data_IF_600815355596
#
_entry.id   IF_600815355596
#
_cell.length_a   1.000
_cell.length_b   1.000
_cell.length_c   1.000
_cell.angle_alpha   90.00
_cell.angle_beta   90.00
_cell.angle_gamma   90.00
#
_symmetry.space_group_name_H-M   'P 1'
#
loop_
_entity.id
_entity.type
_entity.pdbx_description
1 polymer ?
#
# COMPACT_ATOMS: atom_id res chain seq x y z
N UNK A 1 -18.67 19.36 30.38
CA UNK A 1 -17.42 19.67 30.00
C UNK A 1 -16.63 18.97 31.27
N UNK A 2 -15.76 17.89 30.84
CA UNK A 2 -14.99 17.20 31.61
C UNK A 2 -13.67 17.78 32.60
N UNK A 3 -13.16 17.23 33.45
CA UNK A 3 -12.88 18.15 34.09
C UNK A 3 -11.23 17.99 33.44
N UNK A 4 -10.18 19.13 34.38
CA UNK A 4 -8.96 19.51 34.00
C UNK A 4 -8.10 18.04 34.26
N UNK A 5 -8.50 17.23 35.76
CA UNK A 5 -7.98 15.98 36.07
C UNK A 5 -8.48 14.64 34.96
N UNK A 6 -9.60 14.91 34.38
CA UNK A 6 -10.23 13.75 33.49
C UNK A 6 -9.05 14.06 32.35
N UNK A 7 -9.15 14.82 31.71
CA UNK A 7 -8.02 15.01 30.69
C UNK A 7 -6.83 14.74 30.81
N UNK A 8 -6.58 15.21 31.71
CA UNK A 8 -4.64 15.16 32.02
C UNK A 8 -4.80 13.44 32.37
N UNK A 9 -5.53 12.39 33.22
CA UNK A 9 -6.25 10.98 32.98
C UNK A 9 -5.80 10.71 31.79
N UNK A 10 -6.21 11.15 30.50
CA UNK A 10 -6.77 10.38 29.50
C UNK A 10 -5.03 11.14 28.66
N UNK A 11 -4.65 11.72 28.73
CA UNK A 11 -3.44 12.52 28.03
C UNK A 11 -2.12 11.59 28.68
N UNK A 12 -3.02 10.81 29.86
CA UNK A 12 -1.23 9.87 30.97
C UNK A 12 -1.54 8.66 29.61
N UNK A 13 -2.91 8.01 29.70
CA UNK A 13 -3.67 6.71 29.04
C UNK A 13 -2.84 7.14 27.76
N UNK A 14 -3.18 7.65 26.97
CA UNK A 14 -2.40 7.83 25.35
C UNK A 14 -1.19 7.48 25.25
N UNK A 15 -0.28 8.27 26.59
CA UNK A 15 0.98 8.25 26.57
C UNK A 15 1.39 6.72 26.35
N UNK A 16 0.56 6.35 27.86
CA UNK A 16 1.24 4.67 27.97
C UNK A 16 0.40 3.49 26.59
N UNK A 17 -0.31 3.77 25.93
CA UNK A 17 -0.58 3.25 25.50
C UNK A 17 -0.20 3.21 23.40
N UNK A 18 -0.12 4.44 23.58
CA UNK A 18 0.56 5.10 22.12
C UNK A 18 2.12 5.55 22.12
N UNK A 19 2.42 6.23 22.99
CA UNK A 19 3.78 7.11 23.20
C UNK A 19 3.52 8.56 22.89
N UNK A 20 4.49 9.19 23.42
CA UNK A 20 4.43 10.66 23.63
C UNK A 20 4.42 10.91 21.95
N UNK A 21 5.72 10.56 21.31
CA UNK A 21 5.53 11.19 20.08
C UNK A 21 4.78 11.13 19.14
N UNK A 22 3.52 10.17 19.58
CA UNK A 22 2.16 9.95 18.68
C UNK A 22 1.60 10.96 19.12
N UNK A 23 1.36 11.56 20.21
CA UNK A 23 0.15 12.64 20.18
C UNK A 23 0.58 14.13 19.32
N UNK A 24 -0.19 14.54 18.91
CA UNK A 24 0.11 15.83 17.81
C UNK A 24 -1.34 16.69 18.26
N UNK A 25 -1.42 17.66 17.23
CA UNK A 25 -2.65 18.26 17.26
C UNK A 25 -4.21 17.75 16.64
N UNK A 26 -3.78 17.01 16.18
CA UNK A 26 -4.94 16.20 15.95
C UNK A 26 -5.15 15.43 16.94
N UNK A 27 -4.86 15.03 18.09
CA UNK A 27 -5.08 14.47 19.58
C UNK A 27 -5.80 15.14 20.27
N UNK A 28 -4.79 16.61 20.20
CA UNK A 28 -5.24 17.64 21.52
C UNK A 28 -6.71 18.20 21.25
N UNK A 29 -6.72 18.15 19.84
CA UNK A 29 -8.18 18.78 19.45
C UNK A 29 -9.42 17.95 20.01
N UNK A 30 -9.09 16.90 20.05
CA UNK A 30 -10.35 16.28 20.04
C UNK A 30 -10.50 15.83 22.01
N UNK A 31 -9.35 15.82 22.97
CA UNK A 31 -8.68 15.80 24.45
C UNK A 31 -9.49 17.12 24.69
N UNK A 32 -9.71 17.88 24.37
CA UNK A 32 -9.64 19.56 24.53
C UNK A 32 -11.70 19.40 24.47
N UNK A 33 -11.58 19.43 23.13
CA UNK A 33 -13.30 19.51 22.55
C UNK A 33 -14.33 18.41 22.99
N UNK A 34 -13.84 17.15 23.02
CA UNK A 34 -14.69 16.11 23.38
C UNK A 34 -14.14 14.90 23.81
N UNK A 35 -13.75 14.92 25.20
CA UNK A 35 -12.97 13.85 25.46
C UNK A 35 -13.86 12.39 25.65
N UNK A 36 -15.02 12.62 25.98
CA UNK A 36 -15.58 10.93 25.38
C UNK A 36 -14.73 10.48 23.85
N UNK A 37 -15.16 10.93 23.06
CA UNK A 37 -14.84 10.75 21.20
C UNK A 37 -13.32 10.50 21.36
N UNK A 38 -12.39 11.46 22.09
CA UNK A 38 -11.12 11.32 22.42
C UNK A 38 -11.15 9.73 23.22
N UNK A 39 -11.38 9.07 24.12
CA UNK A 39 -11.11 7.98 24.94
C UNK A 39 -11.89 7.00 23.92
N UNK A 40 -12.58 7.29 23.19
CA UNK A 40 -13.43 5.88 22.54
C UNK A 40 -12.51 5.65 21.29
N UNK A 41 -11.63 6.77 20.35
CA UNK A 41 -10.71 6.61 19.57
C UNK A 41 -9.45 6.22 20.31
N UNK A 42 -8.79 6.43 21.32
CA UNK A 42 -7.80 5.97 21.75
C UNK A 42 -7.74 4.46 22.04
N UNK A 43 -9.18 4.16 22.54
CA UNK A 43 -9.62 2.42 23.18
C UNK A 43 -9.03 1.75 21.42
N UNK A 44 -10.01 2.21 20.82
CA UNK A 44 -9.44 1.54 19.18
C UNK A 44 -8.16 2.18 18.67
N UNK A 45 -7.77 3.03 18.62
CA UNK A 45 -5.93 2.84 18.04
C UNK A 45 -5.21 2.72 18.97
N UNK A 46 -5.07 1.59 20.27
CA UNK A 46 -4.54 1.26 20.64
C UNK A 46 -4.12 -0.19 20.89
N UNK A 47 -5.69 -0.68 20.70
CA UNK A 47 -5.85 -2.62 20.31
C UNK A 47 -4.74 -3.24 19.91
N UNK A 48 -4.43 -2.81 18.43
CA UNK A 48 -2.86 -3.61 17.72
C UNK A 48 -1.43 -3.16 18.72
N UNK A 49 -1.37 -2.19 19.34
CA UNK A 49 -0.35 -1.94 19.77
C UNK A 49 -0.38 -2.48 21.67
N UNK A 50 -1.64 -2.66 21.76
CA UNK A 50 -1.14 -3.35 23.35
C UNK A 50 -1.49 -4.86 22.92
N UNK A 51 -1.84 -5.50 21.63
CA UNK A 51 -2.24 -6.86 21.54
C UNK A 51 -1.07 -7.41 21.05
N UNK A 52 0.18 -6.17 20.02
CA UNK A 52 1.81 -6.78 19.76
C UNK A 52 1.85 -7.83 19.08
N UNK A 53 0.86 -8.55 18.26
CA UNK A 53 1.29 -9.42 17.32
C UNK A 53 1.87 -9.16 16.32
N UNK A 54 2.26 -7.69 15.37
CA UNK A 54 3.01 -7.27 14.65
C UNK A 54 3.81 -6.50 15.76
N UNK A 55 5.34 -6.47 14.73
CA UNK A 55 6.26 -5.05 15.57
C UNK A 55 5.92 -4.01 15.42
N UNK A 56 6.83 -3.21 16.37
CA UNK A 56 6.24 -1.54 16.33
C UNK A 56 6.63 -1.42 15.04
N UNK A 57 7.99 -1.46 14.61
CA UNK A 57 8.65 -1.03 13.15
C UNK A 57 7.45 -1.64 11.96
N UNK A 58 7.02 -2.99 12.44
CA UNK A 58 5.60 -3.34 10.99
C UNK A 58 4.10 -2.77 11.47
N UNK A 59 3.86 -2.55 12.56
CA UNK A 59 2.73 -1.83 12.47
C UNK A 59 2.91 -0.05 11.90
N UNK A 60 4.46 0.41 12.20
CA UNK A 60 4.20 1.66 11.44
C UNK A 60 4.40 1.70 10.24
N UNK A 61 5.04 0.87 9.65
CA UNK A 61 5.24 0.60 7.98
C UNK A 61 3.70 0.33 7.37
N UNK A 62 2.96 -0.46 8.16
CA UNK A 62 1.57 -1.13 7.46
C UNK A 62 0.39 0.58 7.74
N UNK A 63 1.22 1.79 8.69
CA UNK A 63 0.69 3.01 8.67
C UNK A 63 1.16 3.66 7.71
N UNK A 64 2.14 3.65 7.05
CA UNK A 64 2.76 4.31 6.04
C UNK A 64 2.19 3.76 5.02
N UNK A 65 2.17 2.81 4.62
CA UNK A 65 1.33 1.96 3.53
C UNK A 65 -0.02 3.01 3.61
N UNK A 66 -0.79 2.96 4.09
CA UNK A 66 -2.34 3.67 4.42
C UNK A 66 -2.22 4.94 3.82
N UNK A 67 -1.54 6.12 4.64
CA UNK A 67 -1.30 6.99 4.42
C UNK A 67 -0.05 7.57 3.16
N UNK A 68 0.19 6.67 2.67
CA UNK A 68 1.30 7.27 1.42
C UNK A 68 -0.04 6.61 0.10
N UNK A 69 -0.72 6.04 0.64
CA UNK A 69 -1.36 5.00 -0.66
C UNK A 69 -2.25 6.35 -1.51
N UNK A 70 -2.26 6.66 -3.16
CA UNK A 70 -2.91 7.64 -3.89
C UNK A 70 -4.53 7.50 -3.51
N UNK A 71 -5.33 7.31 -2.49
CA UNK A 71 -6.41 7.12 -2.43
C UNK A 71 -6.72 8.20 -0.53
N UNK A 72 -5.41 8.43 -0.21
CA UNK A 72 -5.22 8.97 0.96
C UNK A 72 -4.59 9.92 0.73
N UNK A 73 -3.37 9.94 0.83
CA UNK A 73 -2.31 11.03 0.55
C UNK A 73 -2.02 11.86 2.05
N UNK A 74 -2.34 11.29 3.28
CA UNK A 74 -2.33 11.83 4.55
C UNK A 74 -0.85 12.47 5.04
N UNK A 75 0.28 13.46 4.44
CA UNK A 75 0.99 13.94 4.52
C UNK A 75 1.68 14.22 6.01
N UNK A 76 0.53 14.39 7.30
CA UNK A 76 1.70 14.44 8.49
C UNK A 76 1.45 13.27 9.16
N UNK A 77 0.67 11.82 8.76
CA UNK A 77 0.86 10.70 8.99
C UNK A 77 1.71 9.86 8.17
N UNK A 78 2.30 10.13 7.11
CA UNK A 78 3.22 9.78 6.28
C UNK A 78 4.69 10.26 7.09
N UNK A 79 5.04 11.50 7.29
CA UNK A 79 5.70 12.23 8.45
C UNK A 79 5.67 11.19 9.36
N UNK A 80 5.01 11.32 10.35
CA UNK A 80 4.71 10.33 11.79
C UNK A 80 4.94 9.02 11.65
N UNK A 81 4.45 8.34 10.55
CA UNK A 81 4.98 6.90 10.53
C UNK A 81 6.28 6.54 9.37
N UNK A 82 7.05 7.19 8.89
CA UNK A 82 8.38 7.39 8.51
C UNK A 82 9.20 7.36 9.87
N UNK A 83 8.87 8.71 10.86
CA UNK A 83 9.88 9.01 11.82
C UNK A 83 9.97 7.55 12.88
N UNK A 84 8.42 7.09 13.05
CA UNK A 84 8.35 6.41 14.35
C UNK A 84 9.20 4.54 13.54
N UNK A 85 8.67 4.12 12.37
CA UNK A 85 9.39 3.24 11.77
C UNK A 85 10.83 3.05 12.12
N UNK A 86 11.44 4.46 11.53
CA UNK A 86 13.52 4.34 11.82
C UNK A 86 13.09 4.28 13.45
N UNK A 87 12.73 5.06 14.01
CA UNK A 87 12.93 5.15 15.27
C UNK A 87 12.54 3.39 15.94
N UNK A 88 12.12 2.73 15.59
CA UNK A 88 11.62 1.04 15.82
C UNK A 88 12.78 0.29 14.79
N UNK A 89 13.94 1.03 14.23
CA UNK A 89 14.83 0.07 13.68
C UNK A 89 14.19 -0.43 11.89
N UNK A 90 13.69 0.27 11.64
CA UNK A 90 13.38 0.50 10.18
C UNK A 90 14.52 1.24 9.05
N UNK A 91 15.32 0.83 8.30
CA UNK A 91 16.35 1.37 7.51
C UNK A 91 15.18 2.00 6.37
N UNK A 92 15.90 2.92 5.77
CA UNK A 92 15.68 3.92 4.77
C UNK A 92 14.82 3.21 3.31
N UNK A 93 15.53 1.64 2.84
CA UNK A 93 15.11 1.20 2.12
C UNK A 93 13.54 0.34 2.60
N UNK A 94 13.47 -0.05 3.29
CA UNK A 94 12.41 -0.70 4.05
C UNK A 94 11.02 0.38 4.04
N UNK A 95 11.14 1.84 4.30
CA UNK A 95 10.56 2.52 3.70
C UNK A 95 10.06 3.06 2.71
N UNK A 96 11.30 2.91 1.69
CA UNK A 96 10.92 3.37 0.25
C UNK A 96 10.50 2.29 -0.42
N UNK A 97 10.12 1.01 0.16
CA UNK A 97 9.69 -0.49 -0.84
C UNK A 97 8.32 -0.10 -0.21
N UNK A 98 7.99 0.20 1.30
CA UNK A 98 6.77 0.67 1.09
C UNK A 98 5.62 1.50 0.18
N UNK A 99 6.52 2.80 0.02
CA UNK A 99 6.10 3.76 -0.93
C UNK A 99 5.83 2.84 -2.19
N UNK A 100 7.20 2.16 -2.45
CA UNK A 100 6.95 1.37 -3.91
C UNK A 100 5.67 0.61 -4.27
N UNK A 101 5.28 -0.25 -3.23
CA UNK A 101 4.39 -0.60 -3.34
C UNK A 101 3.13 -0.39 -3.26
N UNK A 102 2.78 0.80 -2.71
CA UNK A 102 1.63 1.49 -2.21
C UNK A 102 1.68 2.26 -3.58
N UNK A 103 2.24 2.60 -3.98
CA UNK A 103 2.69 3.10 -5.79
C UNK A 103 2.11 2.59 -7.03
N UNK A 104 1.88 1.00 -6.62
CA UNK A 104 0.52 0.07 -7.48
C UNK A 104 -0.51 0.31 -7.57
N UNK A 105 -1.16 0.56 -7.05
CA UNK A 105 -2.11 1.03 -6.75
C UNK A 105 -3.37 1.51 -7.81
N UNK A 106 -2.66 2.64 -8.45
CA UNK A 106 -3.39 2.93 -9.85
C UNK A 106 -3.58 2.34 -11.03
N UNK A 107 -2.71 1.20 -10.71
CA UNK A 107 -3.05 0.17 -11.82
C UNK A 107 -5.12 -0.85 -11.90
N UNK A 108 -5.14 -0.20 -10.62
CA UNK A 108 -6.74 -0.97 -10.61
C UNK A 108 -7.61 -0.15 -11.41
N UNK A 109 -7.25 1.13 -12.09
CA UNK A 109 -7.86 1.96 -12.98
C UNK A 109 -8.42 0.99 -14.25
N UNK A 110 -6.57 0.52 -14.59
CA UNK A 110 -6.92 -0.78 -16.34
C UNK A 110 -7.34 -2.34 -15.63
N UNK A 111 -7.07 -2.57 -14.43
CA UNK A 111 -8.06 -3.65 -14.08
C UNK A 111 -9.26 -3.46 -14.42
N UNK A 112 -9.86 -1.98 -14.02
CA UNK A 112 -11.32 -2.42 -13.31
C UNK A 112 -12.17 -1.83 -15.33
N UNK A 113 -10.87 -0.87 -15.67
CA UNK A 113 -11.65 -0.11 -16.92
C UNK A 113 -11.17 -0.75 -18.22
N UNK A 114 -10.49 -1.44 -18.51
CA UNK A 114 -9.86 -2.46 -19.62
C UNK A 114 -11.02 -3.61 -20.16
N UNK A 115 -11.10 -4.56 -19.12
CA UNK A 115 -12.28 -5.23 -19.09
C UNK A 115 -13.82 -4.47 -19.24
N UNK A 116 -14.17 -3.36 -18.75
CA UNK A 116 -15.56 -2.42 -19.15
C UNK A 116 -15.31 -2.06 -21.09
N UNK A 117 -14.12 -1.19 -21.15
CA UNK A 117 -13.83 -0.97 -22.42
C UNK A 117 -13.87 -2.48 -23.30
N UNK A 118 -13.53 -3.36 -22.69
CA UNK A 118 -13.73 -4.58 -23.91
C UNK A 118 -15.09 -5.20 -23.93
N UNK A 119 -15.73 -5.43 -23.32
CA UNK A 119 -17.69 -5.34 -23.28
C UNK A 119 -18.20 -4.38 -24.18
N UNK A 120 -18.19 -2.94 -24.50
CA UNK A 120 -18.42 -2.13 -24.81
C UNK A 120 -17.93 -2.28 -26.01
N UNK A 121 -16.54 -2.48 -26.52
CA UNK A 121 -15.97 -3.06 -27.72
C UNK A 121 -16.81 -4.06 -28.58
N UNK A 122 -16.76 -5.62 -27.56
CA UNK A 122 -18.11 -6.30 -28.32
C UNK A 122 -19.04 -6.02 -28.54
N UNK A 123 -19.45 -5.02 -28.31
CA UNK A 123 -21.19 -4.36 -28.41
C UNK A 123 -21.42 -3.77 -29.69
N UNK A 124 -20.03 -2.98 -29.93
CA UNK A 124 -19.54 -2.46 -31.16
C UNK A 124 -19.40 -2.96 -31.91
N UNK A 125 -19.88 -4.26 -32.56
CA UNK A 125 -19.46 -5.02 -33.43
C UNK A 125 -18.35 -5.81 -33.81
N UNK A 126 -18.66 -6.87 -34.72
CA UNK A 126 -17.67 -7.91 -35.17
C UNK A 126 -16.35 -7.08 -35.57
N UNK A 127 -16.38 -6.13 -36.06
CA UNK A 127 -14.85 -5.45 -36.43
C UNK A 127 -13.90 -5.34 -35.15
N UNK A 128 -14.37 -4.91 -34.48
CA UNK A 128 -13.52 -4.64 -33.12
C UNK A 128 -13.52 -6.13 -32.38
N UNK A 129 -14.54 -7.25 -32.03
CA UNK A 129 -14.20 -8.17 -31.54
C UNK A 129 -13.19 -9.51 -31.88
N UNK A 130 -13.23 -9.58 -33.53
CA UNK A 130 -12.18 -9.94 -34.00
C UNK A 130 -10.63 -9.68 -33.69
N UNK A 131 -10.71 -8.19 -33.20
CA UNK A 131 -9.31 -7.49 -32.82
C UNK A 131 -9.09 -7.77 -31.31
N UNK A 132 -10.16 -8.17 -30.51
CA UNK A 132 -9.71 -8.68 -28.89
C UNK A 132 -10.10 -9.79 -28.94
N UNK A 133 -10.12 -10.76 -29.47
CA UNK A 133 -10.47 -12.13 -29.49
C UNK A 133 -8.69 -13.04 -29.90
N UNK A 134 -8.31 -12.08 -31.13
CA UNK A 134 -6.80 -12.69 -31.32
C UNK A 134 -5.90 -13.25 -30.66
N UNK A 135 -5.34 -14.76 -30.37
CA UNK A 135 -4.53 -15.15 -29.81
C UNK A 135 -3.47 -14.35 -30.03
N UNK A 136 -2.89 -14.41 -28.41
CA UNK A 136 -1.83 -13.93 -28.63
C UNK A 136 -0.47 -14.37 -29.16
N UNK A 137 0.80 -13.16 -29.86
CA UNK A 137 1.74 -13.33 -30.42
C UNK A 137 3.01 -13.44 -29.42
N UNK A 138 4.13 -14.05 -30.10
CA UNK A 138 5.70 -14.34 -29.25
C UNK A 138 5.58 -13.14 -27.80
N UNK A 139 5.57 -12.01 -28.67
CA UNK A 139 6.05 -10.75 -27.13
C UNK A 139 5.00 -11.26 -26.30
N UNK A 140 3.21 -11.07 -26.48
CA UNK A 140 2.33 -11.51 -25.28
C UNK A 140 2.73 -12.55 -24.67
N UNK A 141 3.19 -13.61 -24.77
CA UNK A 141 2.88 -14.63 -24.00
C UNK A 141 4.64 -14.93 -23.32
N UNK A 142 5.51 -13.83 -23.97
CA UNK A 142 6.58 -13.81 -23.30
C UNK A 142 6.60 -12.90 -22.06
N UNK A 143 5.82 -11.92 -22.25
CA UNK A 143 4.87 -10.50 -21.17
C UNK A 143 4.51 -11.65 -20.05
N UNK A 144 3.52 -12.48 -20.45
CA UNK A 144 2.86 -13.20 -20.06
C UNK A 144 3.55 -14.01 -18.71
N UNK A 145 4.56 -14.99 -19.38
CA UNK A 145 5.42 -15.74 -18.98
C UNK A 145 6.17 -14.86 -17.94
N UNK A 146 6.96 -13.50 -18.02
CA UNK A 146 7.88 -12.51 -17.28
C UNK A 146 6.69 -12.31 -16.33
N UNK A 147 5.64 -12.20 -16.50
CA UNK A 147 5.13 -11.68 -15.21
C UNK A 147 5.00 -12.12 -14.23
N UNK A 148 4.15 -13.48 -14.08
CA UNK A 148 3.73 -14.70 -13.40
C UNK A 148 5.18 -15.00 -13.24
N UNK A 149 6.19 -15.22 -13.75
CA UNK A 149 7.72 -15.43 -12.83
C UNK A 149 7.54 -14.68 -11.81
N UNK A 150 7.72 -13.45 -11.81
CA UNK A 150 8.62 -12.18 -11.18
C UNK A 150 7.42 -11.90 -9.94
N UNK A 151 6.12 -11.75 -10.43
CA UNK A 151 5.01 -11.38 -9.20
C UNK A 151 4.38 -13.04 -9.25
N UNK A 152 4.67 -14.03 -8.79
CA UNK A 152 4.21 -15.27 -8.64
C UNK A 152 2.72 -15.50 -9.10
N UNK A 153 1.75 -15.22 -9.79
CA UNK A 153 0.46 -15.13 -9.56
C UNK A 153 0.27 -15.01 -11.99
N UNK A 154 -0.98 -15.32 -12.21
CA UNK A 154 -1.70 -14.87 -12.85
C UNK A 154 -3.26 -14.84 -12.72
N UNK A 155 -3.93 -13.35 -13.25
CA UNK A 155 -5.49 -13.66 -13.11
C UNK A 155 -5.86 -13.01 -14.78
N UNK A 156 -7.30 -13.43 -14.80
CA UNK A 156 -7.79 -13.29 -16.23
C UNK A 156 -8.14 -11.75 -16.71
N UNK A 157 -7.74 -10.41 -15.25
CA UNK A 157 -7.93 -9.75 -15.58
C UNK A 157 -6.89 -8.77 -16.10
N UNK A 158 -5.42 -9.47 -16.54
CA UNK A 158 -4.66 -9.31 -17.46
C UNK A 158 -4.64 -9.49 -18.57
N UNK A 159 -5.76 -10.57 -19.27
CA UNK A 159 -5.57 -10.82 -19.87
C UNK A 159 -6.00 -9.47 -21.78
N UNK A 160 -7.19 -8.96 -20.96
CA UNK A 160 -7.51 -8.15 -21.73
C UNK A 160 -6.68 -6.90 -22.19
N UNK A 161 -6.04 -6.21 -21.00
CA UNK A 161 -4.66 -5.31 -20.12
C UNK A 161 -3.72 -5.56 -21.25
N UNK A 162 -3.31 -6.52 -21.51
CA UNK A 162 -1.75 -7.29 -22.37
C UNK A 162 -2.33 -7.55 -23.45
N UNK A 163 -3.60 -7.62 -24.02
CA UNK A 163 -3.85 -7.54 -25.39
C UNK A 163 -3.90 -6.36 -25.71
N UNK A 164 -4.56 -5.31 -25.44
CA UNK A 164 -5.07 -4.26 -26.08
C UNK A 164 -3.62 -2.94 -25.58
N UNK A 165 -2.59 -3.29 -24.48
CA UNK A 165 -1.50 -2.48 -24.84
C UNK A 165 0.05 -3.36 -24.07
N UNK A 166 0.20 -3.89 -24.70
CA UNK A 166 1.59 -4.81 -24.21
C UNK A 166 2.47 -3.52 -23.74
N UNK A 167 3.08 -2.11 -24.17
CA UNK A 167 3.77 -1.58 -23.92
C UNK A 167 3.52 -0.92 -22.68
N UNK A 168 2.49 -0.92 -22.45
CA UNK A 168 2.28 -0.13 -20.46
C UNK A 168 2.39 -1.28 -20.09
N UNK A 169 1.93 -2.63 -20.43
CA UNK A 169 1.48 -3.38 -19.64
C UNK A 169 3.61 -4.09 -19.38
N UNK A 170 3.95 -3.74 -20.19
CA UNK A 170 5.59 -4.14 -19.99
C UNK A 170 5.92 -3.39 -19.22
N UNK A 171 5.72 -1.88 -19.37
CA UNK A 171 6.05 -0.65 -18.49
C UNK A 171 5.73 -0.86 -17.04
N UNK A 172 4.43 -1.11 -16.84
CA UNK A 172 4.01 -1.23 -15.61
C UNK A 172 4.29 -2.66 -14.52
N UNK A 173 4.93 -3.88 -15.28
CA UNK A 173 5.84 -4.99 -15.21
C UNK A 173 6.92 -4.63 -14.19
N UNK A 174 8.07 -3.78 -15.26
CA UNK A 174 8.90 -3.13 -14.66
C UNK A 174 8.84 -2.51 -13.77
N UNK A 175 7.89 -1.41 -13.87
CA UNK A 175 7.71 -1.08 -12.07
C UNK A 175 7.42 -1.07 -11.24
N UNK A 176 6.59 -2.22 -11.32
CA UNK A 176 5.73 -2.77 -10.05
C UNK A 176 7.12 -4.53 -9.44
N UNK A 177 7.77 -4.53 -10.40
CA UNK A 177 8.75 -6.02 -10.12
C UNK A 177 9.81 -4.96 -9.44
N UNK A 178 9.92 -4.44 -9.55
CA UNK A 178 11.16 -3.31 -8.48
C UNK A 178 11.08 -3.96 -6.94
N UNK A 179 9.86 -3.81 -6.33
CA UNK A 179 10.11 -4.17 -4.53
C UNK A 179 10.60 -5.71 -4.49
N UNK A 180 10.19 -6.52 -5.75
CA UNK A 180 10.87 -7.95 -5.90
C UNK A 180 11.94 -8.49 -6.26
N UNK A 181 12.83 -7.38 -7.34
CA UNK A 181 13.98 -7.71 -7.64
C UNK A 181 15.59 -7.04 -7.24
N UNK A 182 15.11 -5.83 -6.84
CA UNK A 182 15.77 -5.00 -6.40
C UNK A 182 17.08 -5.30 -5.12
N UNK A 183 18.29 -5.21 -5.74
CA UNK A 183 19.32 -5.69 -5.08
C UNK A 183 20.00 -4.42 -3.85
N UNK A 184 19.23 -4.85 -3.10
CA UNK A 184 19.92 -3.92 -1.62
C UNK A 184 21.40 -4.27 -1.47
N UNK A 185 22.41 -3.26 -1.22
CA UNK A 185 23.84 -3.63 -1.29
C UNK A 185 24.91 -4.47 -1.91
N UNK A 186 24.29 -4.54 -3.35
CA UNK A 186 25.37 -4.89 -4.05
C UNK A 186 25.73 -6.49 -4.31
N UNK A 187 24.66 -7.36 -3.38
CA UNK A 187 25.18 -8.69 -3.46
C UNK A 187 25.04 -9.41 -5.01
N UNK A 188 24.22 -9.18 -6.11
CA UNK A 188 23.74 -9.74 -7.12
C UNK A 188 22.83 -10.73 -6.88
N UNK A 189 22.06 -10.32 -5.94
CA UNK A 189 20.59 -10.80 -5.43
C UNK A 189 19.81 -10.66 -4.87
N UNK A 190 18.77 -9.99 -5.59
CA UNK A 190 17.86 -8.49 -5.33
C UNK A 190 16.27 -9.43 -5.20
N UNK A 191 15.92 -9.56 -3.92
CA UNK A 191 14.46 -9.74 -3.46
C UNK A 191 13.92 -8.57 -2.89
N UNK A 192 14.72 -7.11 -2.59
CA UNK A 192 13.58 -6.31 -1.84
C UNK A 192 14.23 -6.53 -0.49
N UNK A 193 13.56 -5.93 0.66
CA UNK A 193 14.08 -5.88 1.88
C UNK A 193 13.09 -6.13 2.71
N UNK A 194 11.73 -5.95 2.47
CA UNK A 194 10.87 -6.29 3.04
C UNK A 194 10.34 -7.69 3.17
N UNK A 195 10.20 -8.36 4.58
CA UNK A 195 10.30 -9.97 4.54
C UNK A 195 8.94 -10.17 5.33
N UNK A 196 7.67 -11.40 5.05
CA UNK A 196 8.22 -12.20 4.37
C UNK A 196 7.75 -11.84 2.79
N UNK A 197 8.82 -11.99 1.60
CA UNK A 197 8.10 -12.21 -0.09
C UNK A 197 7.48 -13.67 0.16
N UNK A 198 6.22 -13.94 0.33
CA UNK A 198 4.98 -14.54 -0.10
C UNK A 198 5.23 -14.34 -1.58
N UNK A 199 5.79 -15.27 -2.65
CA UNK A 199 5.14 -15.24 -3.96
C UNK A 199 3.61 -16.00 -3.86
#
# INVERSE_FOLDING_TARGET
>A
MSSDEEKRKLREQFTAQLGEKAFHAGWESPLSLDPAFFSASLSLASVPRRKSYLSRKDQSLISLAVDSASTHLYAPGIRAHVAAALDDGANVHEVLEVIELSSTLGIHACNIGVPLLVEVLKEGGEKYEKEITKPYDERREKLKADFTEKRGYWHGFWEDFLRLDPEFFEAYLEFSSVPWVKDIGGTGKGKGVLEPKVK
#
